data_IF_629826599654
#
_entry.id   IF_629826599654
#
_cell.length_a   1.000
_cell.length_b   1.000
_cell.length_c   1.000
_cell.angle_alpha   90.00
_cell.angle_beta   90.00
_cell.angle_gamma   90.00
#
_symmetry.space_group_name_H-M   'P 1'
#
loop_
_entity.id
_entity.type
_entity.pdbx_description
1 polymer ?
#
# COMPACT_ATOMS: atom_id res chain seq x y z
N UNK A 1 2.34 -13.11 -32.11
CA UNK A 1 1.74 -12.51 -31.18
C UNK A 1 0.36 -12.46 -31.24
N UNK A 2 -0.50 -12.77 -30.36
CA UNK A 2 -2.08 -12.40 -30.05
C UNK A 2 -2.29 -11.40 -28.69
N UNK A 3 -3.59 -10.74 -28.85
CA UNK A 3 -3.93 -10.48 -28.12
C UNK A 3 -3.08 -9.80 -26.78
N UNK A 4 -3.67 -10.97 -26.02
CA UNK A 4 -2.57 -11.25 -24.82
C UNK A 4 -1.58 -11.38 -24.56
N UNK A 5 -0.42 -11.83 -25.83
CA UNK A 5 0.31 -11.68 -25.56
C UNK A 5 1.01 -9.75 -25.84
N UNK A 6 0.12 -9.44 -26.73
CA UNK A 6 0.86 -8.22 -27.04
C UNK A 6 0.39 -7.24 -25.42
N UNK A 7 -0.76 -7.28 -25.19
CA UNK A 7 -0.96 -6.74 -23.91
C UNK A 7 -0.21 -6.43 -22.92
N UNK A 8 0.74 -8.33 -22.76
CA UNK A 8 1.68 -8.34 -21.63
C UNK A 8 2.70 -7.81 -21.94
N UNK A 9 3.37 -7.39 -23.24
CA UNK A 9 4.80 -7.29 -23.50
C UNK A 9 4.65 -5.49 -23.40
N UNK A 10 3.68 -4.75 -23.79
CA UNK A 10 3.07 -3.70 -23.51
C UNK A 10 3.96 -3.10 -22.18
N UNK A 11 5.14 -2.23 -22.55
CA UNK A 11 5.86 -0.96 -21.71
C UNK A 11 4.51 -0.63 -20.55
N UNK A 12 4.39 -0.43 -19.59
CA UNK A 12 3.75 -0.14 -18.54
C UNK A 12 3.38 0.80 -17.56
N UNK A 13 3.14 1.81 -17.08
CA UNK A 13 3.05 2.74 -15.75
C UNK A 13 2.56 2.05 -14.97
N UNK A 14 2.35 1.86 -14.11
CA UNK A 14 1.32 1.28 -12.70
C UNK A 14 1.11 2.41 -11.11
N UNK A 15 0.18 3.70 -11.52
CA UNK A 15 0.10 4.79 -10.74
C UNK A 15 -0.79 4.65 -9.56
N UNK A 16 -1.51 3.46 -9.31
CA UNK A 16 -2.40 3.32 -8.45
C UNK A 16 -2.40 1.99 -7.98
N UNK A 17 -1.78 1.27 -7.18
CA UNK A 17 -1.33 -0.33 -6.51
C UNK A 17 -0.94 0.16 -4.96
N UNK A 18 -1.81 -0.58 -3.94
CA UNK A 18 -1.25 -0.83 -2.73
C UNK A 18 -0.68 -1.81 -2.50
N UNK A 19 0.68 -1.96 -1.37
CA UNK A 19 1.19 -2.30 -1.23
C UNK A 19 0.78 -3.73 -0.48
N UNK A 20 -0.04 -3.62 0.69
CA UNK A 20 -0.73 -4.56 1.43
C UNK A 20 -2.06 -5.38 0.55
N UNK A 21 -2.45 -4.78 -0.27
CA UNK A 21 -3.27 -5.17 -1.41
C UNK A 21 -2.88 -5.93 -2.83
N UNK A 22 -1.33 -6.13 -2.74
CA UNK A 22 -0.34 -6.70 -3.90
C UNK A 22 -0.22 -8.13 -2.88
N UNK A 23 0.24 -8.45 -1.82
CA UNK A 23 0.86 -9.33 -1.32
C UNK A 23 0.54 -10.64 -1.52
N UNK A 24 1.08 -11.59 -2.12
CA UNK A 24 0.91 -12.87 -2.72
C UNK A 24 0.16 -13.94 -1.82
N UNK A 25 -0.77 -14.23 -1.57
CA UNK A 25 -1.68 -15.13 -0.58
C UNK A 25 -0.71 -16.00 0.09
N UNK A 26 0.04 -16.75 -0.97
CA UNK A 26 1.16 -17.56 0.09
C UNK A 26 2.06 -16.68 0.76
N UNK A 27 2.26 -15.63 0.64
CA UNK A 27 3.32 -15.05 1.19
C UNK A 27 2.31 -14.40 2.78
N UNK A 28 1.34 -13.90 2.72
CA UNK A 28 0.03 -14.04 4.02
C UNK A 28 0.29 -15.16 5.25
N UNK A 29 0.19 -16.23 4.17
CA UNK A 29 -0.14 -17.42 4.61
C UNK A 29 1.29 -17.43 5.42
N UNK A 30 2.74 -17.21 5.01
CA UNK A 30 3.78 -17.30 5.58
C UNK A 30 4.20 -16.58 6.33
N UNK A 31 3.84 -15.45 6.10
CA UNK A 31 3.59 -14.47 7.62
C UNK A 31 2.98 -14.30 8.39
N UNK A 32 1.28 -14.60 8.35
CA UNK A 32 0.82 -14.72 9.60
C UNK A 32 1.26 -16.06 10.42
N UNK A 33 1.63 -17.31 9.65
CA UNK A 33 2.54 -18.21 10.42
C UNK A 33 3.48 -17.77 11.14
N UNK A 34 4.63 -17.18 10.77
CA UNK A 34 5.37 -16.54 11.29
C UNK A 34 5.41 -15.65 12.83
N UNK A 35 4.33 -14.92 12.78
CA UNK A 35 4.06 -13.77 13.76
C UNK A 35 2.78 -14.08 14.67
N UNK A 36 1.94 -15.19 13.81
CA UNK A 36 0.72 -15.83 14.76
C UNK A 36 -0.41 -14.76 14.28
N UNK A 37 -0.71 -14.53 13.40
CA UNK A 37 -1.85 -13.67 13.02
C UNK A 37 -2.89 -14.52 12.43
N UNK A 38 -3.99 -14.53 13.46
CA UNK A 38 -5.11 -15.28 12.73
C UNK A 38 -5.89 -15.59 11.57
N UNK A 39 -5.68 -16.13 10.93
CA UNK A 39 -6.41 -16.34 8.86
C UNK A 39 -7.58 -16.90 9.08
N UNK A 40 -8.75 -16.74 8.46
CA UNK A 40 -9.82 -17.40 8.50
C UNK A 40 -9.64 -19.12 7.83
N UNK A 41 -10.51 -19.74 7.83
CA UNK A 41 -10.09 -20.99 7.08
C UNK A 41 -10.29 -20.96 5.42
N UNK A 42 -9.17 -21.59 5.00
CA UNK A 42 -9.29 -21.73 3.62
C UNK A 42 -8.46 -23.20 3.61
N UNK A 43 -8.53 -24.04 2.25
CA UNK A 43 -7.93 -25.23 1.48
C UNK A 43 -6.76 -24.97 0.62
N UNK A 44 -6.59 -23.88 0.00
CA UNK A 44 -5.79 -23.12 -0.71
C UNK A 44 -5.88 -21.53 -0.39
N UNK A 45 -4.63 -21.08 -0.96
CA UNK A 45 -4.40 -19.67 -0.13
C UNK A 45 -5.06 -18.59 -0.66
N UNK A 46 -5.34 -19.11 -2.27
CA UNK A 46 -5.84 -17.65 -2.92
C UNK A 46 -6.85 -17.35 -2.54
N UNK A 47 -7.65 -18.52 -2.02
CA UNK A 47 -9.09 -18.59 -1.01
C UNK A 47 -9.25 -17.25 0.06
N UNK A 48 -8.34 -16.96 0.01
CA UNK A 48 -8.18 -15.90 1.17
C UNK A 48 -8.57 -14.53 0.41
N UNK A 49 -8.50 -14.20 -0.83
CA UNK A 49 -8.89 -13.34 -1.64
C UNK A 49 -9.96 -13.43 -2.42
N UNK A 50 -10.86 -14.04 -2.35
CA UNK A 50 -12.04 -14.24 -2.86
C UNK A 50 -13.10 -13.46 -1.64
N UNK A 51 -13.58 -12.10 -2.34
CA UNK A 51 -14.13 -11.26 -1.78
C UNK A 51 -15.37 -10.81 -2.17
N UNK A 52 -16.93 -10.93 -1.23
CA UNK A 52 -17.79 -10.11 -2.14
C UNK A 52 -18.61 -8.56 -2.13
N UNK A 53 -17.30 -7.71 -1.59
CA UNK A 53 -17.55 -6.48 -1.55
C UNK A 53 -16.62 -6.08 -0.65
N UNK A 54 -16.23 -4.79 -1.06
CA UNK A 54 -15.04 -3.76 -0.31
C UNK A 54 -15.01 -3.85 1.06
N UNK A 55 -16.02 -4.36 2.18
CA UNK A 55 -15.55 -4.18 3.21
C UNK A 55 -15.13 -5.57 3.75
N UNK A 56 -15.35 -6.84 3.09
CA UNK A 56 -14.94 -7.67 3.37
C UNK A 56 -13.50 -8.37 2.72
N UNK A 57 -13.33 -7.35 1.81
CA UNK A 57 -11.66 -7.38 1.12
C UNK A 57 -10.67 -6.46 1.98
N UNK A 58 -11.46 -4.92 2.86
CA UNK A 58 -10.81 -4.32 3.83
C UNK A 58 -10.26 -5.01 4.96
N UNK A 59 -11.08 -6.10 5.37
CA UNK A 59 -10.79 -7.13 6.69
C UNK A 59 -9.37 -8.21 6.39
N UNK A 60 -9.52 -8.54 4.88
CA UNK A 60 -8.01 -9.65 4.48
C UNK A 60 -7.19 -8.92 3.99
N UNK A 61 -7.57 -7.42 3.58
CA UNK A 61 -6.58 -6.20 3.41
C UNK A 61 -6.15 -5.81 4.24
N UNK A 62 -6.43 -5.89 6.10
CA UNK A 62 -6.04 -5.48 7.03
C UNK A 62 -5.19 -6.58 7.63
N UNK A 63 -5.52 -7.73 7.60
CA UNK A 63 -4.89 -9.37 7.86
C UNK A 63 -3.58 -9.54 7.06
N UNK A 64 -3.91 -9.33 5.99
CA UNK A 64 -2.52 -8.64 4.86
C UNK A 64 -1.24 -7.94 5.66
N UNK A 65 -1.83 -6.78 5.82
CA UNK A 65 -0.89 -5.59 6.78
C UNK A 65 -0.38 -6.09 8.12
N UNK A 66 -1.32 -6.89 8.75
CA UNK A 66 -1.00 -7.43 10.24
C UNK A 66 -0.04 -8.17 10.08
N UNK A 67 0.24 -8.92 9.12
CA UNK A 67 1.01 -10.21 8.68
C UNK A 67 2.55 -9.60 8.76
N UNK A 68 2.79 -8.37 8.36
CA UNK A 68 4.26 -7.79 7.96
C UNK A 68 4.19 -7.29 8.99
N UNK A 69 5.26 -7.53 10.09
CA UNK A 69 5.66 -6.71 10.82
C UNK A 69 7.50 -6.60 11.26
N UNK A 70 8.09 -7.21 10.84
CA UNK A 70 9.85 -6.80 10.73
C UNK A 70 10.00 -6.22 9.26
N UNK A 71 11.34 -5.65 9.57
CA UNK A 71 12.08 -5.05 7.86
C UNK A 71 12.28 -6.25 6.93
N UNK A 72 12.82 -7.31 7.13
CA UNK A 72 12.83 -8.76 6.28
C UNK A 72 11.14 -8.76 6.05
N UNK A 73 10.52 -8.59 6.54
CA UNK A 73 8.94 -8.87 5.86
C UNK A 73 8.40 -7.55 4.78
N UNK A 74 8.48 -6.46 5.28
CA UNK A 74 8.45 -5.66 4.11
C UNK A 74 9.22 -5.75 2.75
N UNK A 75 10.47 -5.51 3.04
CA UNK A 75 11.04 -5.73 2.33
C UNK A 75 10.80 -6.93 1.15
N UNK A 76 10.15 -8.59 1.67
CA UNK A 76 9.75 -8.97 1.12
C UNK A 76 8.47 -9.15 0.05
N UNK A 77 7.85 -8.68 0.81
CA UNK A 77 6.48 -8.05 0.21
C UNK A 77 6.76 -7.02 -1.01
N UNK A 78 7.33 -6.37 -0.30
CA UNK A 78 7.15 -5.02 -1.89
C UNK A 78 8.33 -5.72 -3.03
N UNK A 79 9.71 -6.55 -3.14
CA UNK A 79 10.13 -6.97 -3.85
C UNK A 79 9.11 -7.94 -4.48
N UNK A 80 8.50 -8.62 -3.71
CA UNK A 80 7.19 -9.71 -4.60
C UNK A 80 6.61 -9.57 -5.73
N UNK A 81 6.01 -7.48 -4.58
CA UNK A 81 4.88 -7.12 -5.76
C UNK A 81 5.26 -6.62 -6.77
N UNK A 82 6.78 -6.05 -6.41
CA UNK A 82 7.95 -5.39 -7.99
C UNK A 82 7.86 -6.41 -8.77
N UNK A 83 8.52 -7.72 -8.38
CA UNK A 83 8.78 -8.86 -9.29
C UNK A 83 7.74 -9.05 -10.53
N UNK A 84 6.22 -9.35 -9.67
CA UNK A 84 4.87 -9.41 -10.55
C UNK A 84 5.05 -8.60 -11.57
N UNK A 85 4.87 -7.30 -10.90
CA UNK A 85 4.70 -5.72 -11.88
C UNK A 85 5.82 -5.86 -12.88
N UNK A 86 6.91 -6.24 -12.97
CA UNK A 86 8.09 -6.31 -13.90
C UNK A 86 7.48 -7.23 -14.53
N UNK A 87 7.21 -8.72 -14.29
CA UNK A 87 6.76 -9.91 -15.48
C UNK A 87 5.60 -9.35 -16.36
N UNK A 88 4.78 -8.40 -15.91
CA UNK A 88 3.66 -7.72 -16.50
C UNK A 88 4.02 -6.60 -17.56
N UNK A 89 5.67 -6.18 -17.49
CA UNK A 89 5.96 -5.32 -18.34
C UNK A 89 5.85 -3.51 -17.93
N UNK A 90 5.76 -3.98 -16.53
CA UNK A 90 5.67 -2.59 -15.29
C UNK A 90 7.02 -2.08 -15.66
N UNK A 91 7.19 -0.59 -15.84
CA UNK A 91 8.76 -0.05 -15.49
C UNK A 91 8.70 0.67 -14.67
N UNK A 92 7.71 1.28 -14.25
CA UNK A 92 7.68 2.93 -13.24
C UNK A 92 5.85 2.40 -12.39
N UNK A 93 6.56 2.11 -11.02
CA UNK A 93 5.10 2.10 -10.06
C UNK A 93 5.36 3.32 -9.14
N UNK A 94 3.88 4.08 -8.60
CA UNK A 94 3.68 4.45 -7.42
C UNK A 94 3.01 3.89 -6.67
N UNK A 95 3.71 2.89 -6.00
CA UNK A 95 3.35 1.95 -4.59
C UNK A 95 2.73 3.27 -3.56
N UNK A 96 1.44 2.37 -3.09
CA UNK A 96 0.79 3.28 -2.13
C UNK A 96 0.61 1.80 -0.89
N UNK A 97 1.14 2.67 0.53
CA UNK A 97 1.16 1.71 1.49
C UNK A 97 0.91 2.44 2.81
N UNK A 98 -0.20 2.04 3.62
CA UNK A 98 -0.67 2.45 4.84
C UNK A 98 0.53 2.66 5.91
N UNK A 99 0.38 3.52 6.19
CA UNK A 99 1.34 3.56 7.22
C UNK A 99 1.47 3.03 9.08
N UNK A 100 -0.45 3.92 8.82
CA UNK A 100 -0.77 3.79 10.64
C UNK A 100 -1.08 2.15 11.25
N UNK A 101 -1.69 0.99 10.42
CA UNK A 101 -1.66 -0.08 10.24
C UNK A 101 -0.78 -0.77 11.23
N UNK A 102 0.64 -0.48 10.76
CA UNK A 102 2.03 -1.01 11.14
C UNK A 102 2.22 -0.47 12.52
N UNK A 103 1.72 1.14 12.98
CA UNK A 103 2.07 1.63 13.90
C UNK A 103 1.27 1.21 14.92
N UNK A 104 -0.08 1.15 14.72
CA UNK A 104 -0.39 0.69 15.69
C UNK A 104 -0.77 -0.47 16.30
N UNK A 105 -0.09 -1.64 15.24
CA UNK A 105 0.16 -3.01 15.31
C UNK A 105 1.33 -3.19 16.23
N UNK A 106 2.51 -1.70 16.46
CA UNK A 106 3.59 -1.92 17.18
C UNK A 106 4.93 -1.61 16.41
N UNK A 107 4.78 -1.94 15.44
CA UNK A 107 6.01 -1.44 14.18
C UNK A 107 6.44 -0.65 14.54
N UNK A 108 7.85 -0.40 14.57
CA UNK A 108 8.21 1.32 14.30
C UNK A 108 8.54 1.84 13.09
N UNK A 109 8.31 3.17 13.09
CA UNK A 109 7.90 3.68 11.27
C UNK A 109 9.12 3.60 10.70
N UNK A 110 10.55 3.68 11.33
CA UNK A 110 11.66 3.43 10.77
C UNK A 110 11.99 1.70 10.17
N UNK A 111 11.72 1.15 10.79
CA UNK A 111 11.51 -0.30 10.44
C UNK A 111 10.54 -0.73 9.79
N UNK A 112 9.54 -0.59 9.46
CA UNK A 112 8.34 -0.41 8.53
C UNK A 112 9.46 0.34 6.92
N UNK A 113 9.48 1.56 6.81
CA UNK A 113 9.75 2.26 5.55
C UNK A 113 10.98 1.68 5.20
N UNK A 114 12.00 1.50 6.21
CA UNK A 114 13.17 0.93 5.59
C UNK A 114 13.24 -0.12 4.91
N UNK A 115 12.59 -1.07 5.24
CA UNK A 115 12.21 -2.34 4.68
C UNK A 115 11.74 -2.22 3.36
N UNK A 116 10.46 -1.30 3.51
CA UNK A 116 9.71 -0.97 2.22
C UNK A 116 10.83 -0.53 1.30
N UNK A 117 11.42 0.10 1.36
CA UNK A 117 12.50 1.03 0.81
C UNK A 117 13.94 0.06 -0.13
N UNK A 118 14.26 -1.33 1.07
CA UNK A 118 15.47 -1.87 0.74
C UNK A 118 14.78 -2.87 -0.45
N UNK A 119 13.29 -2.86 -0.39
CA UNK A 119 12.97 -3.94 -1.24
C UNK A 119 12.50 -3.46 -2.94
N UNK A 120 12.07 -2.17 -2.60
CA UNK A 120 12.07 -1.36 -3.89
C UNK A 120 13.37 -1.31 -4.62
N UNK A 121 14.88 -1.15 -3.71
CA UNK A 121 15.95 -0.73 -4.44
C UNK A 121 16.42 -2.19 -4.85
N UNK A 122 15.96 -3.43 -4.17
CA UNK A 122 16.70 -4.42 -4.64
C UNK A 122 15.42 -4.80 -5.51
N UNK A 123 14.60 -4.37 -6.15
CA UNK A 123 13.68 -5.12 -7.51
C UNK A 123 14.01 -4.43 -8.80
N UNK A 124 14.50 -2.49 -8.33
CA UNK A 124 15.04 -1.57 -9.43
C UNK A 124 16.65 -2.30 -9.71
N UNK A 125 17.73 -2.73 -8.93
CA UNK A 125 18.92 -3.50 -9.44
C UNK A 125 18.15 -5.37 -10.48
N UNK A 126 17.95 -5.45 -9.29
CA UNK A 126 17.30 -7.04 -9.87
C UNK A 126 16.65 -7.53 -11.49
N UNK A 127 15.46 -6.38 -10.99
CA UNK A 127 14.60 -6.28 -12.30
C UNK A 127 13.94 -5.13 -13.12
N UNK A 128 15.40 -3.71 -13.12
CA UNK A 128 15.10 -2.41 -13.65
C UNK A 128 13.70 -1.89 -13.27
N UNK A 129 12.83 -2.50 -12.89
CA UNK A 129 11.41 -1.62 -12.65
C UNK A 129 11.80 -0.37 -11.18
N UNK A 130 11.59 1.11 -12.05
CA UNK A 130 11.72 2.05 -10.76
C UNK A 130 10.57 2.15 -10.04
N UNK A 131 10.50 2.12 -8.51
CA UNK A 131 8.88 2.31 -7.91
C UNK A 131 9.44 3.42 -7.06
N UNK A 132 8.06 4.42 -6.56
CA UNK A 132 8.04 5.53 -5.48
C UNK A 132 6.87 4.90 -4.81
N UNK A 133 7.18 5.67 -3.58
CA UNK A 133 6.02 5.32 -2.33
C UNK A 133 5.09 6.73 -2.30
N UNK A 134 4.22 6.51 -1.71
CA UNK A 134 2.97 6.93 -1.42
C UNK A 134 2.40 6.63 -0.36
N UNK A 135 2.39 7.53 0.96
CA UNK A 135 1.83 7.02 2.22
C UNK A 135 0.46 7.59 2.47
N UNK A 136 -0.34 6.35 2.36
CA UNK A 136 -1.48 6.45 3.23
C UNK A 136 -2.37 6.46 4.01
N UNK A 137 -3.71 7.86 3.92
CA UNK A 137 -3.86 8.24 5.20
C UNK A 137 -5.32 7.42 5.17
N UNK A 138 -5.59 6.27 6.18
CA UNK A 138 -6.97 5.65 6.19
C UNK A 138 -7.84 6.11 6.44
N UNK A 139 -8.92 6.97 5.87
CA UNK A 139 -9.85 7.72 5.79
C UNK A 139 -11.16 7.30 7.16
N UNK A 140 -11.34 6.01 7.76
CA UNK A 140 -11.57 5.65 8.34
C UNK A 140 -11.47 5.97 9.71
N UNK A 141 -10.38 6.47 9.92
CA UNK A 141 -9.71 6.95 11.13
C UNK A 141 -9.99 8.86 11.12
N UNK A 142 -9.76 9.04 12.40
CA UNK A 142 -10.04 10.47 12.66
C UNK A 142 -9.06 11.63 11.98
N UNK A 143 -9.59 12.75 11.74
CA UNK A 143 -8.60 14.40 11.30
C UNK A 143 -7.36 14.12 12.05
N UNK A 144 -7.15 14.26 13.24
CA UNK A 144 -5.91 14.19 13.98
C UNK A 144 -5.09 13.14 14.38
N UNK A 145 -5.91 11.75 13.62
CA UNK A 145 -4.71 10.44 13.60
C UNK A 145 -4.03 10.50 11.97
N UNK A 146 -4.42 11.12 11.24
CA UNK A 146 -4.39 10.96 9.99
C UNK A 146 -3.37 12.37 9.86
N UNK A 147 -3.49 13.24 10.57
CA UNK A 147 -2.79 14.54 10.47
C UNK A 147 -1.24 14.20 11.29
N UNK A 148 -1.54 13.25 11.86
CA UNK A 148 -0.77 12.90 13.49
C UNK A 148 0.52 11.65 12.20
N UNK A 149 -0.20 10.56 11.71
CA UNK A 149 0.49 10.35 10.56
C UNK A 149 1.75 11.13 9.94
N UNK A 150 0.86 11.95 8.97
CA UNK A 150 1.79 12.85 8.32
C UNK A 150 2.85 13.72 8.71
N UNK A 151 2.41 13.99 10.06
CA UNK A 151 3.67 14.40 10.68
C UNK A 151 5.16 13.53 11.16
N UNK A 152 4.69 12.52 11.41
CA UNK A 152 5.71 11.26 11.41
C UNK A 152 6.45 11.07 9.53
N UNK A 153 5.39 10.95 8.92
CA UNK A 153 6.37 10.86 7.27
C UNK A 153 7.07 11.90 7.08
N UNK A 154 6.50 13.23 7.48
CA UNK A 154 7.09 14.78 7.00
C UNK A 154 8.35 14.70 7.83
N UNK A 155 8.08 14.27 9.24
CA UNK A 155 9.56 14.17 10.00
C UNK A 155 10.93 13.17 9.63
N UNK A 156 10.25 11.92 8.67
CA UNK A 156 11.44 11.10 8.65
C UNK A 156 11.19 10.67 6.87
N UNK A 157 11.73 12.47 6.70
CA UNK A 157 12.17 12.35 4.80
C UNK A 157 12.59 10.97 4.27
N UNK A 158 12.19 10.79 3.26
CA UNK A 158 13.30 9.56 2.28
C UNK A 158 12.91 10.01 0.88
N UNK A 159 14.02 10.19 -0.44
CA UNK A 159 14.11 10.33 -1.60
C UNK A 159 13.04 9.44 -2.02
N UNK A 160 12.54 7.89 -2.06
CA UNK A 160 11.54 7.18 -2.20
C UNK A 160 10.22 7.86 -2.27
N UNK A 161 9.98 8.07 -0.79
CA UNK A 161 8.64 8.21 -0.47
C UNK A 161 8.15 9.85 -1.40
N UNK A 162 7.50 10.14 -2.18
CA UNK A 162 7.49 10.88 -2.93
C UNK A 162 5.77 12.00 -2.55
N UNK A 163 5.26 11.39 -2.07
CA UNK A 163 3.53 11.78 -2.04
C UNK A 163 2.89 11.30 -0.81
N UNK A 164 1.78 11.88 -0.47
CA UNK A 164 0.71 11.03 0.57
C UNK A 164 -0.65 10.81 -0.16
N UNK A 165 -1.39 9.86 0.47
CA UNK A 165 -2.61 9.40 -0.16
C UNK A 165 -3.65 9.29 0.60
N UNK A 166 -5.04 9.10 0.38
CA UNK A 166 -6.23 8.69 1.19
C UNK A 166 -7.05 7.48 0.81
N UNK A 167 -7.06 6.42 1.59
CA UNK A 167 -8.02 5.40 1.20
C UNK A 167 -8.55 4.73 1.78
N UNK A 168 -9.15 3.56 2.05
CA UNK A 168 -10.22 2.85 2.88
C UNK A 168 -12.05 3.00 2.46
N UNK A 169 -12.53 3.45 2.92
CA UNK A 169 -13.53 3.22 2.92
C UNK A 169 -14.60 4.68 2.84
N UNK A 170 -14.90 5.68 1.25
CA UNK A 170 -15.01 6.41 1.32
C UNK A 170 -16.52 6.81 2.09
N UNK A 171 -17.34 5.81 2.14
CA UNK A 171 -19.04 6.17 2.37
C UNK A 171 -18.68 6.58 3.94
N UNK A 172 -19.27 7.76 4.13
CA UNK A 172 -19.49 8.16 5.63
C UNK A 172 -17.63 9.25 5.88
N UNK A 173 -16.79 9.15 5.09
CA UNK A 173 -15.65 9.47 5.38
C UNK A 173 -15.10 10.79 4.37
N UNK A 174 -15.60 11.84 4.31
CA UNK A 174 -15.19 12.73 3.28
C UNK A 174 -14.05 13.44 3.80
N UNK A 175 -13.42 13.58 2.45
CA UNK A 175 -12.13 13.91 1.74
C UNK A 175 -11.68 15.58 3.01
N UNK A 176 -12.76 16.40 3.08
CA UNK A 176 -12.11 17.80 3.45
C UNK A 176 -12.11 17.03 4.97
N UNK A 177 -12.26 16.58 5.85
CA UNK A 177 -11.66 16.11 7.17
C UNK A 177 -10.40 15.64 7.25
N UNK A 178 -9.50 15.41 6.13
CA UNK A 178 -7.86 15.36 6.17
C UNK A 178 -7.39 16.64 5.40
N UNK A 179 -8.37 18.02 5.02
CA UNK A 179 -7.11 19.04 4.50
C UNK A 179 -6.08 19.27 5.25
N UNK A 180 -6.05 19.34 6.80
CA UNK A 180 -4.75 19.64 7.59
C UNK A 180 -3.93 19.24 7.33
N UNK A 181 -4.01 17.77 7.16
CA UNK A 181 -2.88 16.78 6.96
C UNK A 181 -2.29 16.89 4.97
N UNK A 182 -3.35 16.99 4.44
CA UNK A 182 -2.78 17.18 2.74
C UNK A 182 -1.96 18.70 2.71
N UNK A 183 -2.62 19.62 3.47
CA UNK A 183 -1.56 20.92 3.58
C UNK A 183 -0.16 20.55 4.12
N UNK A 184 -0.01 20.09 5.37
CA UNK A 184 1.28 19.92 6.17
C UNK A 184 1.97 19.24 5.03
N UNK A 185 1.40 18.01 3.87
CA UNK A 185 2.34 17.12 3.36
C UNK A 185 3.10 18.24 2.20
N UNK A 186 2.00 19.02 1.85
CA UNK A 186 2.07 19.95 0.51
C UNK A 186 3.25 21.27 0.91
N UNK A 187 3.50 21.64 2.35
CA UNK A 187 4.10 22.25 2.72
C UNK A 187 5.76 21.68 2.86
N UNK A 188 5.92 20.39 3.23
CA UNK A 188 6.87 19.55 2.54
C UNK A 188 7.39 19.06 1.37
N UNK A 189 6.51 19.40 0.68
CA UNK A 189 6.86 18.96 -0.75
C UNK A 189 6.71 17.66 -1.58
N UNK A 190 5.53 17.19 -0.89
CA UNK A 190 4.92 15.98 -0.82
C UNK A 190 3.87 15.80 -1.88
N UNK A 191 4.06 15.19 -2.81
CA UNK A 191 2.82 15.34 -3.78
C UNK A 191 1.65 14.41 -3.31
N UNK A 192 0.04 14.86 -4.02
CA UNK A 192 -1.44 14.99 -2.90
C UNK A 192 -2.01 13.89 -4.14
N UNK A 193 -2.46 12.80 -3.32
CA UNK A 193 -3.85 12.55 -4.18
C UNK A 193 -4.66 11.70 -3.47
N UNK A 194 -5.82 11.12 -3.76
CA UNK A 194 -6.98 10.62 -2.87
C UNK A 194 -8.00 9.59 -3.68
N UNK A 195 -8.25 8.44 -3.15
CA UNK A 195 -9.27 7.97 -3.66
C UNK A 195 -11.12 8.52 -3.31
N UNK A 196 -11.49 8.97 -4.58
CA UNK A 196 -12.70 9.90 -4.79
C UNK A 196 -13.40 8.86 -5.62
N UNK A 197 -14.93 8.97 -5.48
CA UNK A 197 -16.22 8.47 -6.13
C UNK A 197 -16.08 6.69 -6.37
N UNK A 198 -15.31 6.06 -5.48
CA UNK A 198 -15.33 4.66 -5.64
C UNK A 198 -16.41 4.09 -4.95
N UNK A 199 -16.71 4.41 -4.20
CA UNK A 199 -18.24 3.88 -3.14
C UNK A 199 -18.95 5.00 -2.68
N UNK A 200 -18.30 6.08 -2.74
CA UNK A 200 -18.67 7.72 -2.08
C UNK A 200 -19.30 8.15 -3.08
N UNK A 201 -19.90 9.78 -2.86
CA UNK A 201 -20.49 10.87 -4.13
C UNK A 201 -19.55 11.39 -4.80
N UNK A 202 -20.17 11.81 -5.88
CA UNK A 202 -18.97 12.43 -6.82
C UNK A 202 -18.71 13.96 -6.17
N UNK A 203 -19.65 14.28 -4.93
CA UNK A 203 -19.36 15.66 -4.42
C UNK A 203 -17.88 15.59 -3.68
N UNK A 204 -17.38 14.23 -3.73
CA UNK A 204 -15.69 13.94 -3.07
C UNK A 204 -14.79 14.48 -3.71
N UNK A 205 -14.77 14.88 -5.52
CA UNK A 205 -13.61 15.19 -6.25
C UNK A 205 -13.73 16.33 -6.05
#
# INVERSE_FOLDING_TARGET
MDMPGFLRELPKVSLHCHLEGSIQAQTVVDLSNKHGIALPDFDEPEELYDYPDIYEFLKMYDIAAHSVRDHDDFRRVTYETLQEAASHSVRYREMFWSPKVHLDSGVDYQTAVDGVIQGIRDAEVDLGIECRLIADINRMETAEEGLAMVEVVTANPRPELIGVGLDYAEAGNPPERFTEAFKLAGDHGLHRTAHCAEDGPAVNI
#
